data_IF_670877870767
#
_entry.id   IF_670877870767
#
_cell.length_a   1.000
_cell.length_b   1.000
_cell.length_c   1.000
_cell.angle_alpha   90.00
_cell.angle_beta   90.00
_cell.angle_gamma   90.00
#
_symmetry.space_group_name_H-M   'P 1'
#
loop_
_entity.id
_entity.type
_entity.pdbx_description
1 polymer ?
#
# COMPACT_ATOMS: atom_id res chain seq x y z
N UNK A 1 -8.68 37.09 -33.16
CA UNK A 1 -9.40 36.60 -34.66
C UNK A 1 -8.82 35.06 -34.69
N UNK A 2 -9.76 33.51 -35.18
CA UNK A 2 -9.99 32.81 -35.46
C UNK A 2 -9.25 32.25 -36.45
N UNK A 3 -7.71 31.57 -36.28
CA UNK A 3 -7.00 31.43 -37.30
C UNK A 3 -7.33 30.35 -37.78
N UNK A 4 -7.49 30.51 -39.53
CA UNK A 4 -7.60 29.09 -40.63
C UNK A 4 -6.27 28.95 -40.92
N UNK A 5 -6.39 27.59 -41.89
CA UNK A 5 -5.65 26.49 -42.11
C UNK A 5 -5.91 25.58 -42.96
N UNK A 6 -5.33 25.43 -43.95
CA UNK A 6 -5.47 24.75 -45.14
C UNK A 6 -5.53 23.16 -44.88
N UNK A 7 -6.41 23.24 -45.03
CA UNK A 7 -6.76 21.15 -44.54
C UNK A 7 -5.90 20.27 -45.47
N UNK A 8 -5.31 20.63 -46.45
CA UNK A 8 -3.87 19.56 -47.45
C UNK A 8 -2.51 19.73 -46.60
N UNK A 9 -2.63 20.83 -46.80
CA UNK A 9 -0.66 20.92 -46.07
C UNK A 9 -1.08 21.79 -44.72
N UNK A 10 -1.60 22.44 -43.94
CA UNK A 10 -1.72 22.91 -42.97
C UNK A 10 -1.13 24.18 -42.73
N UNK A 11 -0.82 24.57 -43.82
CA UNK A 11 -0.55 26.68 -43.68
C UNK A 11 -1.60 27.46 -43.33
N UNK A 12 -1.56 28.35 -42.29
CA UNK A 12 -1.98 29.30 -42.34
C UNK A 12 -2.99 30.21 -43.37
N UNK A 13 -3.96 30.13 -43.32
CA UNK A 13 -5.00 31.01 -44.89
C UNK A 13 -5.71 32.14 -44.79
N UNK A 14 -6.06 32.99 -45.62
CA UNK A 14 -7.79 33.66 -45.20
C UNK A 14 -8.88 32.97 -44.91
N UNK A 15 -9.93 33.19 -44.44
CA UNK A 15 -10.84 32.04 -44.44
C UNK A 15 -11.54 32.09 -45.81
N UNK A 16 -11.84 33.35 -46.57
CA UNK A 16 -12.11 33.53 -48.10
C UNK A 16 -11.25 32.36 -49.31
N UNK A 17 -9.93 32.24 -48.35
CA UNK A 17 -9.08 31.96 -49.76
C UNK A 17 -9.57 30.23 -50.18
N UNK A 18 -9.73 30.23 -51.46
CA UNK A 18 -10.30 29.31 -52.23
C UNK A 18 -9.69 28.08 -52.80
N UNK A 19 -8.46 28.53 -53.03
CA UNK A 19 -7.36 27.82 -53.51
C UNK A 19 -6.25 28.06 -52.83
N UNK A 20 -5.38 26.89 -51.90
CA UNK A 20 -4.41 27.35 -50.93
C UNK A 20 -3.08 27.94 -51.85
N UNK A 21 -2.66 28.83 -51.11
CA UNK A 21 -1.57 29.81 -52.22
C UNK A 21 0.09 28.96 -51.19
N UNK A 22 -0.38 27.70 -50.55
CA UNK A 22 0.76 27.06 -50.16
C UNK A 22 1.20 25.77 -50.77
N UNK A 23 0.23 25.16 -50.92
CA UNK A 23 0.27 23.87 -51.43
C UNK A 23 -0.81 23.89 -52.66
N UNK A 24 -1.63 24.71 -53.54
CA UNK A 24 -2.22 24.77 -54.74
C UNK A 24 -3.55 24.26 -54.73
N UNK A 25 -4.26 23.22 -53.55
CA UNK A 25 -4.84 22.78 -53.01
C UNK A 25 -6.34 23.18 -52.97
N UNK A 26 -7.74 22.89 -53.93
CA UNK A 26 -9.01 23.94 -53.41
C UNK A 26 -9.47 23.25 -52.56
N UNK A 27 -9.65 24.31 -51.58
CA UNK A 27 -9.73 23.94 -50.17
C UNK A 27 -11.83 23.88 -49.96
N UNK A 28 -12.64 24.11 -50.44
CA UNK A 28 -14.12 23.81 -50.82
C UNK A 28 -14.30 22.48 -51.61
N UNK A 29 -13.72 22.17 -52.03
CA UNK A 29 -13.35 20.83 -53.00
C UNK A 29 -12.97 19.78 -51.73
N UNK A 30 -11.79 19.92 -51.12
CA UNK A 30 -11.23 19.27 -49.89
C UNK A 30 -12.02 18.71 -48.97
N UNK A 31 -12.49 19.81 -48.74
CA UNK A 31 -14.14 20.09 -48.05
C UNK A 31 -15.22 19.05 -47.96
N UNK A 32 -15.27 18.56 -49.32
CA UNK A 32 -16.27 17.19 -49.74
C UNK A 32 -15.94 16.23 -49.51
N UNK A 33 -14.74 16.06 -49.43
CA UNK A 33 -14.22 14.57 -49.17
C UNK A 33 -15.20 14.25 -47.60
N UNK A 34 -15.16 12.67 -47.71
CA UNK A 34 -15.85 11.50 -46.68
C UNK A 34 -15.52 12.05 -45.33
N UNK A 35 -16.34 12.17 -44.18
CA UNK A 35 -15.29 12.64 -43.02
C UNK A 35 -14.23 12.01 -42.24
N UNK A 36 -14.61 10.54 -42.28
CA UNK A 36 -13.23 10.03 -41.90
C UNK A 36 -12.18 9.91 -42.80
N UNK A 37 -11.90 10.48 -44.23
CA UNK A 37 -10.63 10.39 -45.02
C UNK A 37 -10.23 11.92 -44.65
N UNK A 38 -11.25 12.73 -43.84
CA UNK A 38 -10.46 13.99 -43.54
C UNK A 38 -9.96 14.12 -42.47
N UNK A 39 -10.78 12.84 -41.17
CA UNK A 39 -9.45 12.49 -40.23
C UNK A 39 -8.65 11.71 -40.18
N UNK A 40 -8.49 10.94 -41.12
CA UNK A 40 -7.07 10.32 -40.77
C UNK A 40 -6.18 11.50 -41.94
N UNK A 41 -6.74 12.33 -42.77
CA UNK A 41 -6.01 13.14 -43.32
C UNK A 41 -5.26 13.97 -41.89
N UNK A 42 -6.33 14.24 -40.82
CA UNK A 42 -5.86 15.33 -39.81
C UNK A 42 -4.92 14.72 -38.78
N UNK A 43 -4.54 13.45 -39.16
CA UNK A 43 -3.75 12.60 -38.35
C UNK A 43 -1.97 13.51 -38.10
N UNK A 44 -1.95 14.25 -39.41
CA UNK A 44 -0.64 14.81 -40.28
C UNK A 44 -1.10 16.48 -39.43
N UNK A 45 -1.62 16.23 -38.63
CA UNK A 45 -1.69 17.97 -38.54
C UNK A 45 -0.55 18.14 -37.63
N UNK A 46 -0.05 19.38 -37.52
CA UNK A 46 1.13 19.66 -36.45
C UNK A 46 0.68 19.80 -35.34
N UNK A 47 -0.05 20.25 -35.12
CA UNK A 47 -0.67 20.92 -33.73
C UNK A 47 -1.30 19.60 -32.85
N UNK A 48 -0.76 19.10 -31.84
CA UNK A 48 -1.42 17.53 -31.04
C UNK A 48 -2.54 17.59 -30.88
N UNK A 49 -3.22 18.56 -30.32
CA UNK A 49 -4.84 18.93 -29.73
C UNK A 49 -5.63 18.21 -31.26
N UNK A 50 -5.46 18.98 -32.01
CA UNK A 50 -6.43 18.26 -33.50
C UNK A 50 -5.81 16.60 -33.71
N UNK A 51 -4.36 16.30 -33.83
CA UNK A 51 -4.76 15.00 -33.88
C UNK A 51 -5.45 14.18 -32.82
N UNK A 52 -5.20 14.48 -31.53
CA UNK A 52 -5.53 13.79 -30.48
C UNK A 52 -7.40 13.82 -31.11
N UNK A 53 -8.00 14.94 -30.99
CA UNK A 53 -9.25 15.04 -31.54
C UNK A 53 -9.46 14.02 -32.60
N UNK A 54 -8.76 13.66 -33.81
CA UNK A 54 -9.02 13.30 -34.65
C UNK A 54 -8.95 11.71 -34.28
N UNK A 55 -8.04 10.93 -33.51
CA UNK A 55 -7.53 9.86 -33.18
C UNK A 55 -9.00 9.64 -32.61
N UNK A 56 -9.50 10.37 -30.97
CA UNK A 56 -10.82 10.20 -30.78
C UNK A 56 -12.16 9.98 -31.55
N UNK A 57 -12.07 10.56 -32.62
CA UNK A 57 -13.28 10.31 -33.34
C UNK A 57 -13.01 9.39 -34.61
N UNK A 58 -11.79 8.93 -34.95
CA UNK A 58 -11.69 7.70 -35.52
C UNK A 58 -12.15 6.41 -34.78
N UNK A 59 -11.71 6.33 -33.24
CA UNK A 59 -11.87 5.12 -32.51
C UNK A 59 -13.39 4.95 -32.41
N UNK A 60 -13.79 6.27 -32.58
CA UNK A 60 -15.73 6.16 -32.33
C UNK A 60 -16.27 5.65 -33.23
N UNK A 61 -15.66 6.27 -34.40
CA UNK A 61 -17.11 6.12 -35.95
C UNK A 61 -16.41 4.31 -35.98
N UNK A 62 -15.03 3.99 -35.54
CA UNK A 62 -14.75 2.56 -35.91
C UNK A 62 -14.33 2.59 -37.30
N UNK A 63 -13.97 3.30 -37.37
CA UNK A 63 -13.70 4.03 -38.97
C UNK A 63 -12.84 2.76 -39.73
N UNK A 64 -13.32 2.16 -41.11
CA UNK A 64 -12.56 0.99 -41.59
C UNK A 64 -10.75 1.60 -42.33
N UNK A 65 -9.93 0.74 -42.23
CA UNK A 65 -8.88 1.28 -42.84
C UNK A 65 -8.00 2.60 -41.83
N UNK A 66 -8.30 3.11 -40.74
CA UNK A 66 -7.85 4.00 -40.10
C UNK A 66 -6.71 3.17 -39.22
N UNK A 67 -6.30 1.92 -38.97
CA UNK A 67 -5.61 1.13 -38.21
C UNK A 67 -4.26 1.78 -38.23
N UNK A 68 -3.94 1.44 -39.67
CA UNK A 68 -2.27 1.68 -39.93
C UNK A 68 -1.79 3.38 -39.64
N UNK A 69 -3.03 4.01 -40.04
CA UNK A 69 -2.73 5.64 -40.60
C UNK A 69 -2.69 6.08 -38.51
N UNK A 70 -3.33 5.64 -37.94
CA UNK A 70 -3.17 6.12 -36.45
C UNK A 70 -2.01 5.54 -35.99
N UNK A 71 -1.47 4.09 -36.19
CA UNK A 71 -0.10 3.84 -36.28
C UNK A 71 1.31 4.36 -36.53
N UNK A 72 1.33 4.99 -37.60
CA UNK A 72 1.75 5.49 -38.41
C UNK A 72 2.14 6.84 -37.68
N UNK A 73 0.87 7.84 -37.48
CA UNK A 73 0.90 8.91 -36.25
C UNK A 73 1.54 8.49 -35.12
N UNK A 74 1.61 7.20 -34.79
CA UNK A 74 2.35 7.56 -33.33
C UNK A 74 3.55 7.07 -33.17
N UNK A 75 4.42 6.29 -34.62
CA UNK A 75 5.38 6.04 -35.11
C UNK A 75 6.31 7.76 -35.26
N UNK A 76 5.81 8.61 -36.06
CA UNK A 76 5.94 10.17 -36.19
C UNK A 76 6.20 10.98 -34.95
N UNK A 77 5.61 10.31 -33.96
CA UNK A 77 5.64 11.34 -32.57
C UNK A 77 6.20 10.06 -31.50
N UNK A 78 7.27 9.58 -31.46
CA UNK A 78 7.86 8.11 -30.70
C UNK A 78 7.70 8.71 -29.48
N UNK A 79 8.22 10.42 -29.13
CA UNK A 79 8.23 10.99 -27.84
C UNK A 79 7.00 11.25 -26.67
N UNK A 80 5.53 10.93 -27.48
CA UNK A 80 4.56 11.48 -27.18
C UNK A 80 3.74 10.22 -26.34
N UNK A 81 3.67 9.93 -25.07
CA UNK A 81 3.20 8.83 -24.30
C UNK A 81 1.71 9.14 -24.86
N UNK A 82 0.93 10.38 -24.45
CA UNK A 82 -0.24 10.20 -23.93
C UNK A 82 -0.91 10.15 -25.37
N UNK A 83 -0.20 10.88 -26.37
CA UNK A 83 -1.02 10.41 -28.21
C UNK A 83 -0.54 8.86 -28.47
N UNK A 84 0.20 8.02 -28.19
CA UNK A 84 0.51 6.66 -28.11
C UNK A 84 -0.57 6.09 -27.60
N UNK A 85 -0.88 6.17 -26.10
CA UNK A 85 -1.91 5.62 -25.53
C UNK A 85 -3.35 5.71 -26.01
N UNK A 86 -3.72 7.14 -26.63
CA UNK A 86 -5.03 7.32 -27.17
C UNK A 86 -5.33 6.63 -28.57
N UNK A 87 -3.98 6.21 -28.78
CA UNK A 87 -3.90 5.51 -30.55
C UNK A 87 -4.40 3.89 -30.50
N UNK A 88 -3.50 3.78 -28.64
CA UNK A 88 -3.63 2.18 -27.98
C UNK A 88 -5.21 1.92 -28.10
N UNK A 89 -6.22 2.77 -27.47
CA UNK A 89 -7.64 2.77 -27.37
C UNK A 89 -8.29 3.28 -28.53
N UNK A 90 -8.01 3.78 -29.32
CA UNK A 90 -8.50 3.46 -30.33
C UNK A 90 -8.40 2.75 -31.52
N UNK A 91 -7.33 2.36 -31.54
CA UNK A 91 -7.25 0.59 -31.92
C UNK A 91 -8.05 -0.53 -31.82
N UNK A 92 -8.28 -0.26 -30.38
CA UNK A 92 -9.20 -1.14 -29.32
C UNK A 92 -10.68 -1.28 -30.01
N UNK A 93 -11.32 -0.25 -30.86
CA UNK A 93 -12.73 -0.28 -31.03
C UNK A 93 -12.42 -0.21 -32.36
N UNK A 94 -11.08 -0.32 -33.39
CA UNK A 94 -11.56 -0.70 -34.80
C UNK A 94 -11.91 -2.22 -35.51
N UNK A 95 -12.00 -2.38 -36.30
CA UNK A 95 -12.53 -4.00 -37.23
C UNK A 95 -11.12 -4.74 -36.77
N UNK A 96 -10.56 -5.88 -36.27
CA UNK A 96 -9.58 -6.08 -36.36
C UNK A 96 -8.92 -7.29 -37.71
N UNK A 97 -8.91 -6.42 -39.42
CA UNK A 97 -8.88 -7.08 -40.28
C UNK A 97 -7.31 -7.11 -40.23
N UNK A 98 -6.38 -7.06 -41.12
CA UNK A 98 -4.96 -7.75 -41.50
C UNK A 98 -4.29 -6.06 -41.22
N UNK A 99 -5.16 -4.74 -41.87
CA UNK A 99 -4.46 -3.37 -41.39
C UNK A 99 -3.92 -2.99 -39.51
N UNK A 100 -5.32 -3.72 -39.38
CA UNK A 100 -4.96 -3.45 -37.59
C UNK A 100 -4.02 -4.35 -37.04
N UNK A 101 -3.74 -5.86 -37.28
CA UNK A 101 -2.62 -6.65 -37.16
C UNK A 101 -1.29 -5.48 -36.86
N UNK A 102 -1.14 -5.09 -38.55
CA UNK A 102 -0.03 -4.71 -39.08
C UNK A 102 0.11 -3.71 -38.18
N UNK A 103 -0.75 -2.68 -38.01
CA UNK A 103 -0.80 -1.43 -37.44
C UNK A 103 -0.18 -1.80 -35.61
N UNK A 104 -0.65 -2.70 -34.85
CA UNK A 104 -0.71 -3.68 -33.45
C UNK A 104 1.08 -4.13 -33.74
N UNK A 105 1.07 -4.67 -34.92
CA UNK A 105 2.90 -5.22 -34.69
C UNK A 105 3.28 -4.44 -34.51
N UNK A 106 3.32 -2.96 -35.79
CA UNK A 106 4.64 -1.94 -35.40
C UNK A 106 4.09 -1.06 -34.03
N UNK A 107 3.46 -0.72 -33.44
CA UNK A 107 3.50 -0.59 -32.39
C UNK A 107 4.11 -1.17 -31.20
N UNK A 108 4.23 -2.69 -31.10
CA UNK A 108 5.46 -3.35 -30.02
C UNK A 108 6.44 -2.85 -30.05
N UNK A 109 6.87 -2.14 -31.06
CA UNK A 109 8.37 -1.45 -31.51
C UNK A 109 8.69 -0.03 -31.16
N UNK A 110 7.45 0.58 -30.54
CA UNK A 110 7.39 1.75 -30.08
C UNK A 110 8.40 2.08 -28.72
N UNK A 111 9.32 3.00 -28.77
CA UNK A 111 9.98 3.36 -28.11
C UNK A 111 9.59 3.41 -26.72
N UNK A 112 8.85 4.66 -26.73
CA UNK A 112 7.71 4.22 -25.11
C UNK A 112 7.38 2.71 -24.82
N UNK A 113 7.67 2.38 -23.60
CA UNK A 113 7.57 1.07 -23.31
C UNK A 113 6.08 0.85 -23.01
N UNK A 114 5.29 1.82 -22.37
CA UNK A 114 3.98 2.00 -22.52
C UNK A 114 2.99 1.18 -23.14
N UNK A 115 3.73 2.19 -24.50
CA UNK A 115 2.93 2.19 -25.88
C UNK A 115 2.98 0.30 -26.26
N UNK A 116 4.34 0.25 -25.93
CA UNK A 116 4.75 -0.53 -26.74
C UNK A 116 4.61 -2.33 -25.64
N UNK A 117 3.89 -2.03 -24.85
CA UNK A 117 3.69 -3.24 -23.78
C UNK A 117 2.22 -3.52 -24.09
N UNK A 118 1.22 -2.11 -24.08
CA UNK A 118 -0.33 -2.31 -24.38
C UNK A 118 -0.32 -2.80 -25.87
N UNK A 119 0.08 -2.28 -26.93
CA UNK A 119 0.12 -3.46 -28.25
C UNK A 119 0.42 -4.72 -28.39
N UNK A 120 1.20 -4.65 -27.44
CA UNK A 120 1.53 -6.52 -27.14
C UNK A 120 0.11 -6.95 -26.62
N UNK A 121 -0.38 -6.51 -25.32
CA UNK A 121 -1.71 -6.86 -24.79
C UNK A 121 -2.84 -6.88 -26.12
N UNK A 122 -2.87 -6.28 -26.97
CA UNK A 122 -3.72 -6.28 -27.81
C UNK A 122 -3.85 -7.41 -29.30
N UNK A 123 -2.54 -7.60 -29.23
CA UNK A 123 -2.10 -9.08 -30.26
C UNK A 123 -2.38 -9.95 -29.36
N UNK A 124 -2.23 -9.85 -27.63
CA UNK A 124 -2.58 -11.11 -27.93
C UNK A 124 -4.00 -11.20 -27.41
N UNK A 125 -4.75 -10.52 -27.14
CA UNK A 125 -6.07 -10.46 -27.46
C UNK A 125 -6.68 -10.52 -28.61
N UNK A 126 -6.03 -10.91 -29.76
CA UNK A 126 -6.36 -10.33 -31.21
C UNK A 126 -7.60 -11.41 -31.78
N UNK A 127 -7.62 -12.67 -31.05
CA UNK A 127 -8.21 -13.90 -31.35
C UNK A 127 -9.76 -13.99 -30.90
N UNK A 128 -10.19 -12.76 -29.98
CA UNK A 128 -11.52 -12.97 -29.14
C UNK A 128 -12.55 -12.15 -29.38
N UNK A 129 -13.10 -12.22 -30.16
CA UNK A 129 -14.29 -11.05 -30.49
C UNK A 129 -14.96 -11.16 -29.27
N UNK A 130 -15.23 -9.35 -28.67
CA UNK A 130 -15.85 -9.10 -28.31
C UNK A 130 -17.01 -9.45 -28.30
N UNK A 131 -18.00 -10.21 -26.82
CA UNK A 131 -19.14 -10.55 -26.83
C UNK A 131 -20.56 -10.01 -27.22
N UNK A 132 -21.71 -9.93 -27.82
CA UNK A 132 -22.49 -8.73 -27.85
C UNK A 132 -23.10 -8.73 -26.61
N UNK A 133 -22.92 -7.64 -26.56
CA UNK A 133 -22.98 -7.26 -24.54
C UNK A 133 -21.35 -6.10 -24.03
N UNK A 134 -20.75 -6.29 -24.58
CA UNK A 134 -19.03 -6.16 -24.18
C UNK A 134 -18.73 -4.90 -24.26
N UNK A 135 -19.48 -3.87 -24.34
CA UNK A 135 -19.05 -2.37 -24.49
C UNK A 135 -18.38 -1.87 -23.35
N UNK A 136 -16.78 -1.99 -23.51
CA UNK A 136 -16.36 -1.34 -22.42
C UNK A 136 -16.04 -0.18 -21.55
N UNK A 137 -16.80 0.80 -23.03
CA UNK A 137 -17.35 2.54 -21.82
C UNK A 137 -19.03 1.96 -21.02
N UNK A 138 -19.70 1.12 -21.62
CA UNK A 138 -20.92 0.45 -20.84
C UNK A 138 -20.45 -0.17 -19.28
N UNK A 139 -19.39 -0.60 -19.23
CA UNK A 139 -19.21 -1.60 -18.26
C UNK A 139 -18.10 -0.50 -17.56
N UNK A 140 -17.20 0.46 -17.77
CA UNK A 140 -17.21 1.37 -17.00
C UNK A 140 -17.46 1.84 -16.30
N UNK A 141 -18.74 2.44 -17.10
CA UNK A 141 -19.75 3.52 -16.77
C UNK A 141 -20.04 2.76 -15.31
N UNK A 142 -20.91 1.44 -15.27
CA UNK A 142 -21.41 0.34 -14.39
C UNK A 142 -20.55 0.45 -13.24
N UNK A 143 -19.14 0.52 -13.14
CA UNK A 143 -17.96 0.20 -11.92
C UNK A 143 -18.06 1.19 -11.77
N UNK A 144 -17.87 2.49 -12.13
CA UNK A 144 -17.25 3.93 -11.75
C UNK A 144 -18.72 4.93 -11.52
N UNK A 145 -20.01 3.91 -11.18
CA UNK A 145 -21.19 4.18 -10.94
C UNK A 145 -21.65 4.24 -9.32
N UNK A 146 -20.77 4.74 -8.90
CA UNK A 146 -20.94 4.72 -6.93
C UNK A 146 -21.91 4.69 -6.58
N UNK A 147 -23.12 5.65 -7.16
CA UNK A 147 -24.66 5.64 -6.58
C UNK A 147 -25.59 4.41 -6.97
N UNK A 148 -25.04 3.44 -7.82
CA UNK A 148 -25.79 2.26 -8.02
C UNK A 148 -24.69 0.99 -8.16
N UNK A 149 -24.41 1.06 -7.43
CA UNK A 149 -23.38 -0.41 -7.12
C UNK A 149 -23.80 -1.63 -6.74
N UNK A 150 -24.94 -1.58 -6.32
CA UNK A 150 -25.98 -2.62 -5.80
C UNK A 150 -26.58 -3.20 -7.38
N UNK A 151 -27.42 -2.39 -8.18
CA UNK A 151 -27.39 -2.90 -9.48
C UNK A 151 -26.03 -3.60 -10.04
N UNK A 152 -25.35 -2.76 -10.25
CA UNK A 152 -23.73 -3.37 -10.78
C UNK A 152 -23.08 -4.55 -10.24
N UNK A 153 -23.81 -4.89 -8.96
CA UNK A 153 -23.43 -6.00 -8.29
C UNK A 153 -24.19 -7.20 -9.08
N UNK A 154 -25.68 -6.89 -8.84
CA UNK A 154 -26.79 -8.01 -9.39
C UNK A 154 -26.61 -8.13 -11.00
N UNK A 155 -26.31 -7.34 -11.75
CA UNK A 155 -26.07 -7.70 -13.06
C UNK A 155 -24.47 -8.68 -13.46
N UNK A 156 -23.37 -8.19 -13.00
CA UNK A 156 -22.00 -9.02 -12.62
C UNK A 156 -22.55 -10.25 -12.05
N UNK A 157 -23.08 -10.64 -10.97
CA UNK A 157 -23.70 -11.90 -10.71
C UNK A 157 -24.24 -12.57 -11.33
N UNK A 158 -25.17 -12.36 -12.38
CA UNK A 158 -25.79 -12.98 -13.65
C UNK A 158 -24.56 -13.37 -14.65
N UNK A 159 -24.14 -12.80 -14.75
CA UNK A 159 -22.77 -12.54 -15.95
C UNK A 159 -21.99 -13.95 -15.45
N UNK A 160 -21.99 -14.22 -14.28
CA UNK A 160 -20.87 -15.69 -13.85
C UNK A 160 -19.45 -15.35 -14.26
N UNK A 161 -19.04 -16.44 -14.47
CA UNK A 161 -17.92 -16.27 -15.12
C UNK A 161 -17.48 -15.52 -16.35
N UNK A 162 -19.08 -15.16 -17.38
CA UNK A 162 -18.82 -14.47 -18.17
C UNK A 162 -18.11 -12.85 -17.33
N UNK A 163 -18.36 -12.41 -16.22
CA UNK A 163 -17.89 -11.49 -15.50
C UNK A 163 -16.49 -11.26 -15.68
N UNK A 164 -15.54 -12.18 -15.62
CA UNK A 164 -14.14 -11.96 -15.34
C UNK A 164 -13.32 -11.49 -16.54
N UNK A 165 -13.43 -11.35 -17.86
CA UNK A 165 -12.92 -10.89 -18.58
C UNK A 165 -12.81 -9.41 -18.48
N UNK A 166 -14.03 -8.57 -18.47
CA UNK A 166 -14.38 -7.51 -18.72
C UNK A 166 -13.92 -6.96 -17.16
N UNK A 167 -13.98 -7.39 -16.16
CA UNK A 167 -13.28 -6.94 -14.33
C UNK A 167 -11.74 -6.69 -15.29
N UNK A 168 -11.19 -7.83 -15.42
CA UNK A 168 -9.93 -8.64 -16.17
C UNK A 168 -9.52 -7.00 -16.57
N UNK A 169 -9.80 -6.66 -17.83
CA UNK A 169 -9.92 -5.43 -18.75
C UNK A 169 -9.92 -4.25 -18.20
N UNK A 170 -10.62 -3.97 -17.00
CA UNK A 170 -10.62 -3.02 -16.06
C UNK A 170 -9.63 -2.65 -15.37
N UNK A 171 -9.49 -3.77 -14.49
CA UNK A 171 -7.56 -3.68 -13.88
C UNK A 171 -6.96 -3.77 -14.28
N UNK A 172 -6.47 -3.86 -15.88
CA UNK A 172 -5.20 -3.28 -16.56
C UNK A 172 -5.39 -2.21 -17.43
N UNK A 173 -6.17 -1.40 -17.29
CA UNK A 173 -6.53 0.11 -17.28
C UNK A 173 -5.47 1.12 -16.59
N UNK A 174 -4.86 0.40 -15.04
CA UNK A 174 -3.76 0.78 -14.34
C UNK A 174 -4.37 1.49 -12.76
N UNK A 175 -3.11 1.57 -12.35
CA UNK A 175 -3.82 2.83 -10.69
C UNK A 175 -4.78 3.69 -11.31
N UNK A 176 -5.82 4.25 -10.63
CA UNK A 176 -6.09 5.73 -10.86
C UNK A 176 -6.28 6.31 -9.21
N UNK A 177 -6.50 7.50 -9.60
CA UNK A 177 -6.71 8.72 -8.26
C UNK A 177 -7.60 8.35 -7.33
N UNK A 178 -8.75 7.86 -7.66
CA UNK A 178 -10.03 7.30 -7.15
C UNK A 178 -9.80 5.68 -6.78
N UNK A 179 -9.78 4.95 -5.84
CA UNK A 179 -9.46 3.57 -5.69
C UNK A 179 -10.48 3.03 -5.64
N UNK A 180 -11.85 3.98 -5.56
CA UNK A 180 -13.34 2.66 -5.32
C UNK A 180 -13.70 2.12 -6.74
N UNK A 181 -13.74 2.54 -7.86
CA UNK A 181 -14.06 1.48 -8.80
C UNK A 181 -12.94 0.46 -8.85
N UNK A 182 -11.68 0.41 -8.92
CA UNK A 182 -10.73 -0.59 -8.88
C UNK A 182 -10.93 -1.74 -7.51
N UNK A 183 -11.31 -1.12 -6.35
CA UNK A 183 -11.56 -1.96 -5.24
C UNK A 183 -13.03 -2.65 -5.69
N UNK A 184 -13.91 -2.03 -6.08
CA UNK A 184 -15.33 -2.70 -6.68
C UNK A 184 -14.85 -4.43 -7.40
N UNK A 185 -14.61 -3.45 -8.87
CA UNK A 185 -13.74 -4.70 -9.30
C UNK A 185 -12.75 -6.00 -9.34
N UNK A 186 -12.44 -5.54 -7.68
CA UNK A 186 -11.38 -6.55 -7.06
C UNK A 186 -12.25 -7.43 -6.35
N UNK A 187 -13.14 -6.91 -5.63
CA UNK A 187 -14.40 -8.03 -4.82
C UNK A 187 -15.15 -8.43 -5.72
N UNK A 188 -15.99 -7.95 -7.09
CA UNK A 188 -15.98 -8.85 -7.51
C UNK A 188 -15.61 -9.94 -8.65
N UNK A 189 -14.60 -9.85 -8.82
CA UNK A 189 -13.29 -10.92 -9.08
C UNK A 189 -13.57 -11.79 -8.23
N UNK A 190 -12.83 -11.18 -7.10
CA UNK A 190 -13.06 -12.02 -6.02
C UNK A 190 -14.29 -13.02 -5.36
N UNK A 191 -15.70 -12.73 -5.78
CA UNK A 191 -16.62 -14.02 -5.69
C UNK A 191 -16.76 -14.79 -6.18
N UNK A 192 -16.19 -14.49 -7.66
CA UNK A 192 -15.67 -16.06 -8.64
C UNK A 192 -15.11 -17.08 -8.77
N UNK A 193 -14.29 -16.88 -7.53
CA UNK A 193 -13.75 -18.07 -6.93
C UNK A 193 -13.03 -18.62 -7.89
N UNK A 194 -12.85 -19.13 -9.44
CA UNK A 194 -12.16 -19.53 -10.30
C UNK A 194 -10.46 -19.50 -10.67
N UNK A 195 -9.98 -20.51 -10.86
CA UNK A 195 -8.56 -20.07 -10.98
C UNK A 195 -8.38 -19.19 -12.27
N UNK A 196 -8.94 -18.10 -13.01
CA UNK A 196 -8.93 -17.66 -13.69
C UNK A 196 -8.97 -16.11 -13.20
N UNK A 197 -10.07 -16.18 -12.22
CA UNK A 197 -10.14 -14.74 -11.26
C UNK A 197 -9.16 -14.69 -10.31
N UNK A 198 -8.75 -15.78 -9.68
CA UNK A 198 -7.28 -15.91 -9.19
C UNK A 198 -6.14 -15.33 -9.84
N UNK A 199 -5.91 -15.78 -11.26
CA UNK A 199 -5.25 -15.35 -11.68
C UNK A 199 -5.20 -13.61 -12.15
N UNK A 200 -6.36 -13.56 -12.28
CA UNK A 200 -7.03 -11.94 -12.52
C UNK A 200 -5.99 -11.36 -11.20
N UNK A 201 -6.69 -11.66 -10.15
CA UNK A 201 -6.39 -11.38 -8.53
C UNK A 201 -5.02 -10.62 -8.76
N UNK A 202 -3.92 -11.71 -9.03
CA UNK A 202 -2.61 -11.81 -9.01
C UNK A 202 -2.12 -11.02 -10.12
N UNK A 203 -2.90 -10.67 -11.36
CA UNK A 203 -2.21 -9.89 -11.94
C UNK A 203 -2.58 -8.11 -11.16
N UNK A 204 -3.53 -7.79 -10.35
CA UNK A 204 -3.53 -6.41 -9.78
C UNK A 204 -2.22 -6.78 -8.85
N UNK A 205 -2.10 -7.51 -8.19
CA UNK A 205 -0.82 -7.64 -6.74
C UNK A 205 0.60 -7.34 -7.56
N UNK A 206 0.74 -8.12 -8.91
CA UNK A 206 1.85 -8.16 -9.31
C UNK A 206 2.22 -7.14 -10.51
N UNK A 207 1.08 -6.04 -10.57
CA UNK A 207 1.61 -4.67 -11.62
C UNK A 207 2.42 -3.67 -11.50
N UNK A 208 2.23 -2.58 -12.05
CA UNK A 208 3.70 -1.29 -12.20
C UNK A 208 4.08 -1.22 -10.57
N UNK A 209 5.26 -1.53 -9.99
CA UNK A 209 5.38 -1.27 -8.30
C UNK A 209 5.23 0.31 -8.37
N UNK A 210 4.95 0.24 -6.96
CA UNK A 210 3.53 1.25 -6.08
C UNK A 210 4.98 2.43 -6.21
N UNK A 211 6.32 2.22 -6.07
CA UNK A 211 7.15 3.30 -5.71
C UNK A 211 7.55 4.56 -7.40
N UNK A 212 7.01 3.40 -8.79
CA UNK A 212 6.79 3.92 -9.73
C UNK A 212 5.74 4.84 -10.41
N UNK A 213 4.74 5.02 -9.28
CA UNK A 213 3.27 5.59 -9.14
C UNK A 213 3.54 7.13 -8.93
N UNK A 214 2.49 7.93 -9.35
CA UNK A 214 2.71 9.38 -8.51
C UNK A 214 2.20 8.95 -7.65
N UNK A 215 2.56 10.25 -6.29
CA UNK A 215 2.01 9.81 -4.93
C UNK A 215 0.26 10.19 -5.13
N UNK A 216 -0.20 10.42 -5.74
CA UNK A 216 -1.75 10.80 -6.10
C UNK A 216 -2.68 9.58 -6.16
N UNK A 217 -1.77 8.31 -7.16
CA UNK A 217 -2.17 7.29 -7.36
C UNK A 217 -1.54 5.80 -6.54
N UNK A 218 -0.19 5.90 -6.28
CA UNK A 218 0.09 5.14 -4.67
C UNK A 218 -0.53 4.91 -3.74
N UNK A 219 -1.37 5.63 -2.93
CA UNK A 219 -1.79 5.18 -1.78
C UNK A 219 -3.55 5.18 -2.65
N UNK A 220 -3.91 5.15 -3.62
CA UNK A 220 -5.15 4.23 -4.02
C UNK A 220 -4.81 2.78 -4.62
N UNK A 221 -3.42 2.99 -5.57
CA UNK A 221 -3.18 1.75 -5.73
C UNK A 221 -3.14 0.45 -4.46
N UNK A 222 -2.22 1.16 -2.87
CA UNK A 222 -1.88 0.02 -1.99
C UNK A 222 -3.08 -0.28 -1.78
N UNK A 223 -4.18 0.76 -1.71
CA UNK A 223 -5.28 0.12 -1.07
C UNK A 223 -5.98 -1.48 -1.99
N UNK A 224 -6.10 -0.86 -3.08
CA UNK A 224 -6.35 -2.11 -4.22
C UNK A 224 -5.73 -3.42 -4.28
N UNK A 225 -4.12 -3.40 -3.69
CA UNK A 225 -3.71 -4.23 -4.15
C UNK A 225 -3.63 -5.17 -2.46
N UNK A 226 -3.67 -4.48 -1.69
CA UNK A 226 -4.04 -4.93 0.01
C UNK A 226 -5.46 -5.44 -0.24
N UNK A 227 -6.19 -5.53 -0.67
CA UNK A 227 -7.60 -5.85 -0.86
C UNK A 227 -7.33 -7.25 -1.74
N UNK A 228 -6.83 -6.84 -2.88
CA UNK A 228 -6.56 -8.15 -3.60
C UNK A 228 -5.69 -9.40 -3.03
N UNK A 229 -5.03 -8.81 -2.53
CA UNK A 229 -3.93 -9.52 -1.44
C UNK A 229 -4.80 -10.71 -0.56
N UNK A 230 -6.21 -9.77 -0.13
CA UNK A 230 -6.52 -10.78 1.37
C UNK A 230 -7.66 -11.43 0.74
N UNK A 231 -7.96 -11.16 -0.39
CA UNK A 231 -8.79 -11.96 -1.18
C UNK A 231 -7.96 -13.21 -1.58
N UNK A 232 -6.85 -12.91 -1.99
CA UNK A 232 -5.95 -14.24 -2.37
C UNK A 232 -5.59 -15.02 -1.03
N UNK A 233 -5.39 -14.64 -0.23
CA UNK A 233 -4.47 -15.53 1.17
C UNK A 233 -5.88 -16.36 1.10
N UNK A 234 -7.25 -16.01 1.10
CA UNK A 234 -8.32 -16.75 1.56
C UNK A 234 -8.74 -17.96 0.36
N UNK A 235 -7.60 -18.26 -0.53
CA UNK A 235 -8.11 -18.94 -1.81
C UNK A 235 -6.58 -19.81 -1.43
N UNK A 236 -6.66 -21.39 -2.03
CA UNK A 236 -5.68 -22.33 -1.86
C UNK A 236 -5.06 -22.33 -3.51
N UNK A 237 -4.01 -22.05 -3.83
CA UNK A 237 -3.45 -21.85 -4.69
C UNK A 237 -1.91 -22.37 -4.41
N UNK A 238 -1.10 -22.68 -5.73
CA UNK A 238 0.02 -22.72 -5.82
C UNK A 238 1.25 -21.97 -5.35
N UNK A 239 1.01 -20.60 -5.44
CA UNK A 239 2.15 -19.56 -5.16
C UNK A 239 1.57 -18.63 -4.57
N UNK A 240 0.62 -19.21 -3.28
CA UNK A 240 -0.21 -18.44 -2.68
C UNK A 240 0.98 -18.11 -1.69
N UNK A 241 1.98 -18.60 -0.70
CA UNK A 241 2.66 -18.04 0.07
C UNK A 241 3.97 -17.19 -1.05
N UNK A 242 4.54 -17.44 -1.79
CA UNK A 242 5.22 -16.82 -2.83
C UNK A 242 4.48 -15.31 -3.24
N UNK A 243 3.33 -15.46 -3.18
CA UNK A 243 2.70 -14.22 -3.20
C UNK A 243 2.38 -13.35 -2.12
N UNK A 244 1.92 -13.70 -0.81
CA UNK A 244 2.36 -13.06 -0.06
C UNK A 244 3.83 -12.86 0.24
N UNK A 245 4.95 -13.27 0.28
CA UNK A 245 6.28 -13.18 0.34
C UNK A 245 6.59 -11.76 -0.30
N UNK A 246 6.03 -11.67 -1.71
CA UNK A 246 6.18 -10.75 -2.74
C UNK A 246 5.64 -9.20 -2.01
N UNK A 247 3.96 -9.19 -1.60
CA UNK A 247 3.54 -8.46 -1.30
C UNK A 247 4.39 -8.13 0.42
N UNK A 248 4.73 -8.64 0.68
CA UNK A 248 5.38 -8.02 2.42
C UNK A 248 6.49 -7.38 2.22
N UNK A 249 7.53 -7.84 1.02
CA UNK A 249 8.85 -7.76 0.89
C UNK A 249 9.16 -6.41 0.26
N UNK A 250 8.30 -6.57 -1.06
CA UNK A 250 8.38 -5.53 -1.97
C UNK A 250 7.46 -4.06 -2.06
N UNK A 251 6.23 -4.56 -1.07
CA UNK A 251 5.33 -3.60 -1.51
C UNK A 251 4.67 -3.42 0.14
N UNK A 252 5.24 -4.28 0.98
CA UNK A 252 5.11 -3.43 2.90
C UNK A 252 3.62 -3.66 3.06
N UNK A 253 2.66 -4.56 2.29
CA UNK A 253 1.31 -4.67 2.59
C UNK A 253 0.60 -4.97 3.96
N UNK A 254 0.07 -4.51 4.20
CA UNK A 254 -0.37 -4.96 5.80
C UNK A 254 -1.48 -6.41 5.99
N UNK A 255 -2.12 -6.67 4.56
CA UNK A 255 -2.83 -7.78 4.65
C UNK A 255 -1.59 -8.60 4.34
N UNK A 256 -0.45 -8.85 3.85
CA UNK A 256 0.75 -9.39 3.82
C UNK A 256 1.38 -10.12 4.97
N UNK A 257 1.35 -8.70 5.79
CA UNK A 257 2.25 -8.83 7.07
C UNK A 257 1.20 -9.79 8.09
N UNK A 258 -0.18 -9.38 8.08
CA UNK A 258 -0.96 -10.04 8.62
C UNK A 258 -1.38 -12.06 7.94
N UNK A 259 -1.32 -11.91 6.79
CA UNK A 259 -1.28 -13.23 5.97
C UNK A 259 -0.04 -14.35 6.39
N UNK A 260 1.03 -13.44 6.87
CA UNK A 260 2.39 -14.38 6.91
C UNK A 260 2.51 -14.81 8.69
N UNK A 261 1.92 -14.62 9.27
CA UNK A 261 2.06 -15.09 10.47
C UNK A 261 -0.13 -15.96 10.15
N UNK A 262 -1.01 -15.97 10.01
CA UNK A 262 -1.84 -16.59 9.64
C UNK A 262 -1.26 -18.03 9.00
N UNK A 263 -0.65 -17.97 7.93
CA UNK A 263 -0.28 -19.06 7.08
C UNK A 263 1.09 -19.55 7.72
N UNK A 264 1.46 -19.18 8.82
CA UNK A 264 2.55 -20.01 9.64
C UNK A 264 4.15 -20.13 8.21
N UNK A 265 4.25 -18.46 7.48
CA UNK A 265 5.03 -18.33 6.74
C UNK A 265 6.87 -18.23 7.38
N UNK A 266 7.24 -18.85 8.54
CA UNK A 266 8.68 -18.92 9.08
C UNK A 266 9.26 -18.46 8.78
N UNK A 267 9.67 -18.05 7.11
CA UNK A 267 10.76 -18.13 6.37
C UNK A 267 10.58 -16.37 6.20
N UNK A 268 9.24 -15.89 6.99
CA UNK A 268 9.23 -13.87 6.73
C UNK A 268 9.25 -13.07 8.13
N UNK A 269 10.22 -14.46 9.06
CA UNK A 269 9.89 -14.01 10.40
C UNK A 269 10.76 -12.74 10.58
N UNK A 270 12.15 -12.74 9.89
CA UNK A 270 12.95 -11.93 10.09
C UNK A 270 12.70 -10.26 9.45
N UNK A 271 11.59 -10.78 8.24
CA UNK A 271 11.10 -9.55 7.71
C UNK A 271 10.03 -8.62 8.62
N UNK A 272 9.69 -9.34 9.34
CA UNK A 272 8.78 -9.76 10.10
C UNK A 272 9.04 -8.23 11.43
N UNK A 273 10.45 -8.79 11.87
CA UNK A 273 10.97 -8.15 12.93
C UNK A 273 11.64 -6.94 12.45
N UNK A 274 12.21 -6.70 11.65
CA UNK A 274 12.59 -5.04 10.63
C UNK A 274 11.15 -4.13 10.96
N UNK A 275 10.26 -4.78 10.67
CA UNK A 275 8.77 -4.13 10.18
C UNK A 275 8.13 -3.76 11.78
N UNK A 276 8.70 -4.37 13.39
CA UNK A 276 8.37 -3.96 14.58
C UNK A 276 8.87 -2.13 14.39
N UNK A 277 10.00 -1.75 13.95
CA UNK A 277 10.10 -0.75 14.08
C UNK A 277 9.65 0.86 12.64
N UNK A 278 8.09 0.02 12.05
CA UNK A 278 7.48 0.61 11.33
C UNK A 278 6.16 1.33 11.99
N UNK A 279 6.13 2.69 11.83
CA UNK A 279 4.85 3.26 12.56
C UNK A 279 3.44 2.99 12.15
N UNK A 280 3.36 2.35 11.09
CA UNK A 280 2.42 1.97 10.57
C UNK A 280 2.10 0.35 10.24
N UNK A 281 3.09 -0.39 10.25
CA UNK A 281 2.98 -2.46 10.49
C UNK A 281 3.59 -2.45 11.35
N UNK A 282 3.46 -1.95 12.55
CA UNK A 282 4.07 -2.37 13.81
C UNK A 282 3.36 -3.72 14.24
N UNK A 283 1.67 -2.93 14.50
CA UNK A 283 1.11 -4.00 15.42
C UNK A 283 0.54 -5.32 14.18
N UNK A 284 0.13 -5.13 13.25
CA UNK A 284 0.60 -6.31 12.25
C UNK A 284 1.27 -6.84 12.38
N UNK A 285 3.03 -6.88 12.46
CA UNK A 285 3.62 -7.18 12.73
C UNK A 285 4.07 -8.08 13.82
N UNK A 286 3.67 -7.48 14.69
CA UNK A 286 3.55 -7.88 16.69
C UNK A 286 3.02 -9.67 16.54
N UNK A 287 1.53 -9.02 15.93
CA UNK A 287 0.33 -10.07 15.90
C UNK A 287 0.61 -11.24 14.71
N UNK A 288 1.45 -10.72 13.97
CA UNK A 288 2.30 -11.90 13.13
C UNK A 288 3.31 -12.71 13.57
N UNK A 289 4.18 -11.90 14.51
CA UNK A 289 4.92 -12.92 15.29
C UNK A 289 4.73 -13.68 16.52
N UNK A 290 3.71 -12.73 16.68
CA UNK A 290 2.76 -14.10 17.84
C UNK A 290 2.48 -15.34 17.37
N UNK A 291 2.07 -15.02 15.65
CA UNK A 291 1.23 -16.48 15.57
C UNK A 291 2.25 -17.18 15.24
N UNK A 292 3.21 -16.59 15.20
CA UNK A 292 4.40 -17.41 14.24
C UNK A 292 5.31 -18.72 15.14
N UNK A 293 5.07 -18.12 16.77
CA UNK A 293 5.95 -18.94 18.09
C UNK A 293 6.98 -19.01 17.73
N UNK A 294 7.75 -20.37 17.77
CA UNK A 294 8.84 -20.58 18.30
C UNK A 294 10.21 -19.92 17.05
N UNK A 295 9.08 -19.78 15.44
CA UNK A 295 10.04 -19.44 14.84
C UNK A 295 10.62 -17.75 14.22
N UNK A 296 9.64 -17.25 15.06
CA UNK A 296 9.65 -16.18 15.56
C UNK A 296 10.84 -15.67 16.53
N UNK A 297 10.50 -16.59 17.79
CA UNK A 297 12.21 -16.58 18.46
C UNK A 297 12.50 -16.34 18.16
N UNK A 298 13.24 -17.31 17.40
CA UNK A 298 14.75 -17.57 16.96
C UNK A 298 15.10 -16.64 15.81
N UNK A 299 14.14 -15.59 14.91
CA UNK A 299 14.48 -14.95 14.03
C UNK A 299 14.68 -13.63 14.97
N UNK A 300 13.74 -13.57 16.02
CA UNK A 300 14.04 -12.38 16.86
C UNK A 300 15.35 -12.08 17.97
N UNK A 301 15.84 -13.71 17.95
CA UNK A 301 17.44 -13.47 18.98
C UNK A 301 18.41 -13.55 18.09
N UNK A 302 17.86 -14.13 16.62
CA UNK A 302 19.16 -13.73 15.70
C UNK A 302 18.73 -12.03 14.91
N UNK A 303 18.03 -11.52 15.47
CA UNK A 303 18.44 -9.96 15.24
C UNK A 303 18.58 -8.69 16.23
N UNK A 304 18.55 -9.66 17.79
CA UNK A 304 18.87 -8.51 18.83
C UNK A 304 20.53 -8.12 18.95
N UNK A 305 21.10 -8.70 17.87
CA UNK A 305 23.11 -8.10 18.69
C UNK A 305 22.81 -7.09 17.44
N UNK A 306 22.56 -7.04 16.37
CA UNK A 306 22.20 -6.15 15.34
C UNK A 306 20.85 -4.79 15.71
N UNK A 307 19.99 -5.06 16.19
CA UNK A 307 19.10 -3.58 16.68
C UNK A 307 19.86 -3.34 18.10
N UNK A 308 20.30 -4.16 19.01
CA UNK A 308 21.07 -3.49 20.45
C UNK A 308 22.40 -2.19 19.65
N UNK A 309 23.24 -2.59 18.49
CA UNK A 309 24.58 -1.46 17.92
C UNK A 309 23.42 -0.52 17.32
N UNK A 310 22.32 -0.69 16.59
CA UNK A 310 21.30 0.32 15.79
C UNK A 310 20.39 1.17 17.00
N UNK A 311 20.45 0.99 18.32
CA UNK A 311 19.04 1.73 18.74
C UNK A 311 19.78 2.99 19.67
N UNK A 312 20.91 3.56 19.32
CA UNK A 312 22.03 4.32 20.05
C UNK A 312 22.04 5.80 19.36
N UNK A 313 21.57 5.15 17.95
CA UNK A 313 22.13 6.02 16.62
C UNK A 313 20.39 7.00 16.06
N UNK A 314 19.61 6.18 16.44
CA UNK A 314 17.73 6.45 16.08
C UNK A 314 16.47 5.54 16.62
N UNK A 315 15.96 6.43 17.37
CA UNK A 315 14.69 6.44 17.93
C UNK A 315 14.20 5.10 17.44
N UNK A 316 13.68 4.99 16.33
CA UNK A 316 13.21 4.19 15.26
C UNK A 316 13.95 3.18 15.49
N UNK A 317 15.19 2.81 15.71
CA UNK A 317 16.05 1.23 15.77
C UNK A 317 15.64 0.96 17.41
N UNK A 318 15.58 1.78 18.65
CA UNK A 318 15.26 1.64 19.37
C UNK A 318 13.39 0.95 20.02
N UNK A 319 12.79 1.69 19.39
CA UNK A 319 11.24 1.38 19.40
C UNK A 319 11.16 -0.34 18.90
N UNK A 320 12.13 -0.11 17.79
CA UNK A 320 12.26 -1.88 17.20
C UNK A 320 12.41 -2.73 18.59
N UNK A 321 13.45 -1.94 19.27
CA UNK A 321 13.94 -3.29 20.07
C UNK A 321 13.31 -3.11 21.09
N UNK A 322 12.79 -2.73 21.68
CA UNK A 322 11.51 -2.10 22.87
C UNK A 322 10.20 -2.97 22.21
N UNK A 323 9.86 -3.08 21.08
CA UNK A 323 8.72 -3.96 20.38
C UNK A 323 8.67 -5.46 20.55
N UNK A 324 10.54 -5.62 20.24
CA UNK A 324 10.76 -6.94 19.91
C UNK A 324 11.04 -7.48 21.15
N UNK A 325 11.56 -7.21 22.05
CA UNK A 325 11.80 -7.63 23.62
C UNK A 325 10.26 -7.62 24.43
N UNK A 326 9.61 -7.07 23.64
CA UNK A 326 7.69 -7.36 24.48
C UNK A 326 7.61 -8.49 23.67
N UNK A 327 7.37 -8.88 21.80
CA UNK A 327 6.98 -9.56 21.44
C UNK A 327 7.58 -11.18 21.87
N UNK A 328 9.29 -10.92 22.54
CA UNK A 328 10.22 -12.20 22.93
C UNK A 328 9.05 -12.55 24.23
N UNK A 329 8.94 -11.65 25.42
CA UNK A 329 8.32 -11.72 26.60
C UNK A 329 6.97 -12.60 26.85
N UNK A 330 6.33 -11.32 25.57
CA UNK A 330 4.47 -12.59 25.46
C UNK A 330 4.65 -13.51 24.80
N UNK A 331 5.75 -14.27 23.76
CA UNK A 331 5.95 -15.79 23.31
C UNK A 331 6.73 -16.39 24.63
N UNK A 332 7.12 -15.99 25.81
CA UNK A 332 7.07 -16.49 27.61
C UNK A 332 8.87 -17.09 26.89
N UNK A 333 9.68 -16.46 25.96
CA UNK A 333 11.15 -16.58 25.83
C UNK A 333 11.72 -16.47 26.88
N UNK A 334 13.24 -17.03 26.54
CA UNK A 334 14.09 -16.42 27.54
C UNK A 334 14.76 -15.52 26.83
N UNK A 335 15.54 -14.42 26.96
CA UNK A 335 16.43 -13.54 27.05
C UNK A 335 17.75 -14.25 27.31
N UNK A 336 18.74 -14.07 26.30
CA UNK A 336 20.05 -14.50 26.81
C UNK A 336 20.61 -14.07 27.36
N UNK A 337 21.44 -14.46 28.33
CA UNK A 337 22.67 -13.41 29.61
C UNK A 337 22.98 -12.55 28.78
N UNK A 338 23.59 -12.08 27.67
CA UNK A 338 24.46 -11.43 27.16
C UNK A 338 23.68 -9.97 26.66
N UNK A 339 22.99 -10.66 25.48
CA UNK A 339 22.26 -8.85 25.17
C UNK A 339 21.33 -8.42 26.45
N UNK A 340 20.93 -9.06 27.62
CA UNK A 340 20.10 -9.29 28.70
C UNK A 340 20.96 -7.97 29.41
N UNK A 341 22.29 -7.93 29.52
CA UNK A 341 23.69 -7.57 30.06
C UNK A 341 23.58 -6.03 29.75
N UNK A 342 23.81 -6.06 28.07
CA UNK A 342 23.99 -4.90 27.43
C UNK A 342 22.81 -4.28 27.44
N UNK A 343 21.38 -4.93 26.92
CA UNK A 343 20.26 -4.16 27.25
C UNK A 343 20.13 -2.88 28.30
N UNK A 344 20.34 -3.60 29.32
CA UNK A 344 20.63 -3.13 30.60
C UNK A 344 21.06 -1.89 30.75
N UNK A 345 22.05 -1.60 30.08
CA UNK A 345 23.07 -0.27 29.73
C UNK A 345 22.62 0.45 29.07
N UNK A 346 21.31 0.30 28.20
CA UNK A 346 21.35 1.17 26.73
C UNK A 346 19.90 2.03 27.60
N UNK A 347 19.36 2.78 26.47
CA UNK A 347 18.06 3.28 27.38
C UNK A 347 17.18 2.72 28.47
N UNK A 348 16.74 3.85 28.74
CA UNK A 348 15.68 3.33 29.90
C UNK A 348 14.37 2.52 29.63
N UNK A 349 13.60 3.02 28.56
CA UNK A 349 12.87 1.78 27.41
C UNK A 349 13.53 0.34 27.63
N UNK A 350 14.58 0.44 27.28
CA UNK A 350 15.35 -0.58 26.87
C UNK A 350 15.85 -1.18 28.03
N UNK A 351 16.27 -0.79 28.79
CA UNK A 351 16.68 -1.77 29.93
C UNK A 351 15.24 -1.71 30.61
N UNK A 352 14.14 -0.80 30.72
CA UNK A 352 12.90 -1.51 31.21
C UNK A 352 12.04 -3.39 30.87
N UNK A 353 12.32 -2.77 29.09
CA UNK A 353 11.80 -4.10 28.47
C UNK A 353 13.20 -5.22 28.57
N UNK A 354 14.15 -5.02 28.98
CA UNK A 354 14.74 -6.13 29.22
C UNK A 354 14.28 -6.83 30.49
N UNK A 355 14.43 -5.85 31.40
CA UNK A 355 14.21 -6.14 33.04
C UNK A 355 12.58 -6.94 33.40
N UNK A 356 12.29 -7.39 32.00
CA UNK A 356 10.98 -8.25 32.35
C UNK A 356 11.42 -9.90 32.69
N UNK A 357 12.19 -9.94 31.57
CA UNK A 357 13.21 -11.04 31.75
C UNK A 357 13.98 -11.40 32.81
N UNK A 358 14.03 -10.71 33.87
CA UNK A 358 14.81 -10.72 35.39
C UNK A 358 14.30 -11.28 36.40
N UNK A 359 14.90 -12.01 37.50
CA UNK A 359 14.42 -12.43 38.61
C UNK A 359 14.23 -11.32 39.55
N UNK A 360 12.93 -11.41 40.39
CA UNK A 360 12.84 -9.83 40.84
C UNK A 360 13.99 -9.40 41.94
N UNK A 361 14.49 -8.20 41.58
CA UNK A 361 15.13 -7.86 42.63
C UNK A 361 14.77 -6.16 42.49
N UNK A 362 15.66 -5.34 43.87
CA UNK A 362 15.51 -3.77 43.37
C UNK A 362 15.78 -2.92 42.43
N UNK A 363 16.98 -3.45 41.43
CA UNK A 363 17.49 -2.71 40.78
C UNK A 363 16.49 -3.40 39.22
N UNK A 364 15.88 -4.52 39.03
CA UNK A 364 14.62 -4.63 38.10
C UNK A 364 13.51 -3.97 38.80
N UNK A 365 13.02 -3.56 39.70
CA UNK A 365 12.12 -3.04 40.31
C UNK A 365 12.26 -1.30 39.75
N UNK A 366 13.16 -1.05 39.70
CA UNK A 366 13.72 0.96 39.93
C UNK A 366 13.14 0.97 38.31
N UNK A 367 13.75 -0.20 37.50
CA UNK A 367 13.77 -0.21 35.80
C UNK A 367 12.15 -0.42 35.36
N UNK A 368 11.55 -1.16 35.83
CA UNK A 368 10.39 -1.83 35.80
C UNK A 368 9.35 -0.57 35.69
N UNK A 369 9.30 -0.13 36.60
CA UNK A 369 9.13 1.41 37.55
C UNK A 369 9.44 2.51 36.39
N UNK A 370 10.47 2.73 35.65
CA UNK A 370 10.55 3.80 34.47
C UNK A 370 9.67 3.63 33.82
N UNK A 371 9.95 1.93 33.05
CA UNK A 371 9.01 1.62 31.70
C UNK A 371 7.58 1.74 32.22
N UNK A 372 6.89 1.32 33.56
CA UNK A 372 5.52 1.48 33.74
C UNK A 372 5.11 2.91 33.59
N UNK A 373 5.84 4.13 33.49
CA UNK A 373 5.66 5.61 34.15
C UNK A 373 5.45 6.29 32.65
N UNK A 374 6.35 5.70 31.86
CA UNK A 374 6.85 6.50 30.13
C UNK A 374 4.96 6.01 29.22
N UNK A 375 5.44 6.75 28.00
CA UNK A 375 4.22 7.08 27.05
C UNK A 375 4.21 5.92 25.84
N UNK A 376 5.21 4.65 26.36
CA UNK A 376 5.21 3.48 25.36
C UNK A 376 4.07 2.40 25.76
N UNK A 377 2.29 2.70 25.95
CA UNK A 377 1.79 2.17 26.46
C UNK A 377 1.57 0.56 26.52
N UNK A 378 2.59 -0.03 25.18
CA UNK A 378 2.37 -1.53 25.56
C UNK A 378 4.02 -1.76 26.46
N UNK A 379 5.26 -1.25 26.55
CA UNK A 379 6.25 -1.57 27.80
C UNK A 379 5.34 -1.18 29.24
N UNK A 380 4.45 0.07 29.02
CA UNK A 380 4.15 0.38 30.36
C UNK A 380 3.38 -1.06 30.89
N UNK A 381 2.02 -1.32 29.98
CA UNK A 381 0.88 -2.03 30.73
C UNK A 381 2.16 -3.79 31.02
N UNK A 382 3.19 -4.16 29.58
CA UNK A 382 3.86 -5.16 30.70
C UNK A 382 4.70 -4.93 31.91
N UNK A 383 5.15 -3.76 32.15
CA UNK A 383 6.06 -3.37 33.34
C UNK A 383 4.65 -3.20 34.77
N UNK A 384 3.82 -2.91 34.34
CA UNK A 384 2.80 -2.71 35.43
C UNK A 384 2.48 -4.12 35.85
N UNK A 385 2.21 -4.77 35.08
CA UNK A 385 1.74 -6.33 35.04
C UNK A 385 2.92 -7.34 35.85
N UNK A 386 4.01 -7.05 34.97
CA UNK A 386 5.39 -7.69 36.01
C UNK A 386 5.28 -7.03 37.48
N UNK A 387 5.12 -5.94 37.95
CA UNK A 387 5.62 -5.62 39.14
C UNK A 387 4.34 -6.08 39.90
N UNK A 388 3.20 -6.43 39.12
CA UNK A 388 2.09 -7.23 40.17
C UNK A 388 3.00 -8.37 41.02
N UNK A 389 3.51 -9.10 40.56
CA UNK A 389 4.08 -9.91 41.29
C UNK A 389 4.66 -9.78 42.56
N UNK A 390 4.48 -10.41 43.98
CA UNK A 390 4.66 -10.46 44.97
C UNK A 390 6.02 -10.33 45.67
N UNK A 391 6.92 -10.49 44.98
CA UNK A 391 8.51 -10.77 45.40
C UNK A 391 8.65 -9.17 45.11
N UNK A 392 8.44 -8.19 44.13
CA UNK A 392 8.69 -6.66 43.86
C UNK A 392 8.57 -6.08 45.49
N UNK A 393 7.27 -6.60 46.25
CA UNK A 393 6.70 -5.58 47.33
C UNK A 393 8.26 -4.96 47.80
N UNK A 394 9.10 -5.53 48.56
CA UNK A 394 10.18 -4.93 49.26
C UNK A 394 10.36 -3.36 48.73
N UNK A 395 10.65 -3.45 47.23
CA UNK A 395 11.20 -2.63 46.82
C UNK A 395 10.69 -1.34 45.88
N UNK A 396 9.08 -1.74 45.95
CA UNK A 396 8.10 -0.97 45.38
C UNK A 396 8.18 0.57 45.96
N UNK A 397 7.90 0.73 47.15
CA UNK A 397 7.55 2.10 47.82
C UNK A 397 8.93 3.21 47.21
N UNK A 398 10.28 2.34 48.31
CA UNK A 398 11.57 3.24 47.65
C UNK A 398 11.85 3.18 46.83
N UNK A 399 11.22 2.67 45.61
CA UNK A 399 11.81 3.21 44.25
C UNK A 399 10.37 3.72 43.34
N UNK A 400 9.48 3.77 43.66
CA UNK A 400 8.32 4.79 43.35
C UNK A 400 8.62 5.87 43.79
N UNK A 401 8.83 6.10 45.34
CA UNK A 401 8.97 7.38 46.08
C UNK A 401 10.49 8.00 45.24
N UNK A 402 11.84 7.20 44.82
CA UNK A 402 12.27 7.99 44.05
C UNK A 402 11.98 8.22 42.79
N UNK A 403 11.17 7.80 42.08
CA UNK A 403 10.97 8.06 40.77
C UNK A 403 10.06 9.63 41.13
N UNK A 404 8.99 9.54 42.08
CA UNK A 404 8.35 10.47 42.16
C UNK A 404 8.89 12.01 42.26
N UNK A 405 10.08 11.83 43.20
CA UNK A 405 11.42 12.73 43.71
C UNK A 405 11.96 13.23 41.84
N UNK A 406 12.58 12.51 41.67
CA UNK A 406 13.03 12.97 39.84
C UNK A 406 11.67 13.88 39.20
N UNK A 407 10.59 13.70 39.07
CA UNK A 407 10.05 13.97 38.50
C UNK A 407 9.26 14.78 37.10
N UNK A 408 10.83 13.92 36.89
CA UNK A 408 10.76 13.73 35.16
C UNK A 408 11.21 12.27 34.65
N UNK A 409 11.03 12.18 33.48
CA UNK A 409 11.28 10.60 33.00
C UNK A 409 11.58 10.90 31.52
N UNK A 410 12.67 10.24 31.18
CA UNK A 410 12.74 10.54 29.41
C UNK A 410 12.17 9.86 28.58
N UNK A 411 11.40 10.61 27.01
CA UNK A 411 11.18 9.73 26.59
C UNK A 411 11.46 9.10 25.44
N UNK A 412 10.72 8.34 24.71
CA UNK A 412 11.20 7.68 23.61
C UNK A 412 12.63 8.05 22.55
N UNK A 413 12.67 9.66 22.81
CA UNK A 413 13.80 10.27 22.32
C UNK A 413 14.50 10.73 22.83
N UNK A 414 14.68 10.26 24.36
CA UNK A 414 15.74 10.83 25.37
C UNK A 414 15.60 12.55 26.00
N UNK A 415 14.59 12.53 25.48
CA UNK A 415 14.18 14.53 25.95
C UNK A 415 13.49 13.46 27.23
N UNK A 416 13.87 14.94 28.58
CA UNK A 416 13.30 14.73 29.89
C UNK A 416 11.99 15.78 30.00
N UNK A 417 11.15 14.43 30.36
CA UNK A 417 9.50 15.08 30.17
C UNK A 417 9.11 15.00 31.71
N UNK A 418 8.41 15.88 32.36
CA UNK A 418 7.51 16.01 33.27
C UNK A 418 6.61 14.49 33.17
N UNK A 419 6.36 13.97 34.62
CA UNK A 419 5.38 12.74 34.89
C UNK A 419 4.29 12.94 34.02
N UNK A 420 3.43 12.25 33.47
CA UNK A 420 2.00 12.64 33.48
C UNK A 420 1.17 12.32 34.77
N UNK A 421 0.04 13.23 34.80
CA UNK A 421 -0.76 13.13 36.33
C UNK A 421 -1.20 11.94 36.61
N UNK A 422 -1.44 10.96 35.78
CA UNK A 422 -1.83 9.58 35.67
C UNK A 422 -0.49 8.53 36.23
N UNK A 423 0.91 8.84 35.83
CA UNK A 423 1.78 8.04 36.06
C UNK A 423 2.14 8.40 37.75
N UNK A 424 1.96 9.55 37.59
CA UNK A 424 2.50 10.59 39.16
C UNK A 424 1.23 9.94 40.20
N UNK A 425 0.26 9.80 39.69
CA UNK A 425 -0.95 9.35 40.51
C UNK A 425 -0.56 7.76 41.07
N UNK A 426 0.34 7.16 39.67
CA UNK A 426 -0.44 5.59 40.34
C UNK A 426 1.24 5.32 41.01
N UNK A 427 2.09 6.01 40.69
CA UNK A 427 3.32 6.11 42.04
C UNK A 427 2.96 5.99 43.24
N UNK A 428 2.34 7.44 43.28
CA UNK A 428 1.96 7.73 44.84
C UNK A 428 0.94 6.52 45.38
N UNK A 429 0.37 6.06 44.66
CA UNK A 429 -0.26 4.91 45.59
C UNK A 429 0.67 3.87 45.66
N UNK A 430 1.71 3.67 45.31
CA UNK A 430 2.74 2.48 45.22
C UNK A 430 3.36 3.00 46.23
N UNK A 431 3.54 4.33 46.02
CA UNK A 431 4.66 4.98 47.63
C UNK A 431 3.98 4.71 49.10
N UNK A 432 2.58 4.88 49.05
CA UNK A 432 1.91 5.26 50.04
C UNK A 432 1.32 3.94 50.67
N UNK A 433 0.82 2.80 49.60
CA UNK A 433 0.42 1.47 50.10
C UNK A 433 1.48 0.99 51.08
N UNK A 434 2.85 1.16 51.27
CA UNK A 434 4.09 0.76 52.20
C UNK A 434 3.52 1.28 53.81
N UNK A 435 3.18 2.49 53.92
CA UNK A 435 2.78 3.52 55.20
C UNK A 435 1.70 2.87 55.90
N UNK A 436 0.75 1.99 54.95
CA UNK A 436 -0.76 1.77 55.52
C UNK A 436 -0.68 0.43 56.35
N UNK A 437 0.57 -0.43 56.21
CA UNK A 437 0.96 -2.01 56.85
C UNK A 437 1.63 -2.02 57.82
N UNK A 438 1.91 -0.87 58.62
CA UNK A 438 2.68 -1.57 59.96
C UNK A 438 1.25 -1.04 61.18
N UNK A 439 1.75 -1.90 62.20
CA UNK A 439 0.76 -2.86 63.10
C UNK A 439 0.56 -0.80 63.66
N UNK A 440 -1.06 -0.39 63.88
CA UNK A 440 -0.99 0.59 64.73
C UNK A 440 -0.84 0.39 66.31
N UNK A 441 0.26 0.63 66.87
CA UNK A 441 0.76 0.62 67.97
C UNK A 441 0.84 2.64 68.41
N UNK A 442 0.47 3.24 67.88
CA UNK A 442 0.55 4.27 68.20
C UNK A 442 -0.80 4.80 68.89
N UNK A 443 -1.86 4.18 69.82
CA UNK A 443 -3.02 4.56 70.30
C UNK A 443 -2.50 5.46 72.05
N UNK A 444 -3.33 6.30 72.34
CA UNK A 444 -3.14 7.66 73.33
C UNK A 444 -2.16 7.43 73.96
N UNK A 445 -1.81 8.90 73.69
CA UNK A 445 -1.23 10.10 74.73
C UNK A 445 -1.97 11.37 74.04
N UNK A 446 -2.66 11.81 74.47
CA UNK A 446 -3.46 13.13 74.17
C UNK A 446 -4.83 13.45 74.49
N UNK A 447 -5.45 13.08 75.40
CA UNK A 447 -6.87 13.56 75.86
C UNK A 447 -6.45 13.98 77.44
N UNK A 448 -5.62 15.03 77.49
CA UNK A 448 -6.12 15.98 79.30
C UNK A 448 -6.25 17.56 78.76
N UNK A 449 -7.28 17.92 78.90
CA UNK A 449 -7.53 19.24 78.56
C UNK A 449 -9.12 19.30 78.86
N UNK A 450 -9.52 19.10 80.05
CA UNK A 450 -10.90 19.75 81.10
C UNK A 450 -10.11 19.71 82.19
#
# INVERSE_FOLDING_TARGET
MPTFFCPSCFAGIDPATRICPACGADVAAWRGRAYPERLVHALLHPLADVRMTAIDALGRLRAPGAAWALADCAMRHPRDPVQGMAIIHALERLPRDAAWLAAVRSLREHPVAAVARAAAGLAENAGETPAPGDDPAAFRALIDDYADHAAAIERLAGMGEGAIRPLRRYLREGPQANPQGRLFAVDMLARLRSAEATAGLREVLRGTPLRELPASQRDAEYQVRDAALRHLVGRDYPERDADVACALQSERLPGAVAAAGRLGLAALAPDLVRMLGDDVLEGAADEALLALGEAAVAAILAALPALLDAERDNARARLALVRTLLVLWRLHATLPPEPAREARRRHPFVAAAAALFEPPGQDGAGRLLDGAAGDLAGLANACRERLRHPAYGPWLSPAAAALLRRAVEPDIYGNARPLSRESARWLAGLAGAASAGLPSSIETRNRQKK
#
